data_IF_122023573786
#
_entry.id   IF_122023573786
#
_cell.length_a   1.000
_cell.length_b   1.000
_cell.length_c   1.000
_cell.angle_alpha   90.00
_cell.angle_beta   90.00
_cell.angle_gamma   90.00
#
_symmetry.space_group_name_H-M   'P 1'
#
loop_
_entity.id
_entity.type
_entity.pdbx_description
1 polymer ?
#
# COMPACT_ATOMS: atom_id res chain seq x y z
N UNK A 1 -31.29 29.76 -19.77
CA UNK A 1 -31.11 28.35 -19.79
C UNK A 1 -29.70 27.64 -18.74
N UNK A 2 -30.66 27.55 -17.38
CA UNK A 2 -29.90 27.19 -16.39
C UNK A 2 -29.16 26.14 -16.64
N UNK A 3 -28.01 26.21 -16.62
CA UNK A 3 -26.87 24.96 -16.46
C UNK A 3 -27.01 23.98 -15.16
N UNK A 4 -27.68 23.18 -14.91
CA UNK A 4 -27.74 22.15 -13.77
C UNK A 4 -26.49 22.20 -13.55
N UNK A 5 -25.80 21.92 -12.21
CA UNK A 5 -24.81 21.21 -11.82
C UNK A 5 -24.69 20.63 -11.83
N UNK A 6 -23.57 19.89 -12.81
CA UNK A 6 -22.78 18.31 -13.22
C UNK A 6 -22.57 17.44 -12.09
N UNK A 7 -23.71 17.09 -11.59
CA UNK A 7 -23.81 16.22 -10.42
C UNK A 7 -22.28 15.47 -10.39
N UNK A 8 -21.15 15.65 -9.88
CA UNK A 8 -19.88 14.74 -10.36
C UNK A 8 -20.63 13.56 -9.73
N UNK A 9 -19.82 12.29 -10.41
CA UNK A 9 -20.44 11.00 -10.27
C UNK A 9 -19.56 10.54 -9.07
N UNK A 10 -20.11 9.34 -8.02
CA UNK A 10 -20.24 9.31 -7.26
C UNK A 10 -19.15 8.20 -7.53
N UNK A 11 -17.77 7.42 -6.66
CA UNK A 11 -16.97 6.46 -7.17
C UNK A 11 -17.14 5.50 -5.92
N UNK A 12 -16.97 4.58 -6.06
CA UNK A 12 -16.57 3.67 -5.08
C UNK A 12 -15.34 2.88 -5.33
N UNK A 13 -14.47 3.40 -4.67
CA UNK A 13 -13.09 3.28 -4.73
C UNK A 13 -12.64 1.89 -3.41
N UNK A 14 -11.72 1.01 -3.71
CA UNK A 14 -11.03 -0.21 -3.06
C UNK A 14 -9.63 0.25 -2.72
N UNK A 15 -9.43 0.08 -1.21
CA UNK A 15 -7.95 0.41 -0.88
C UNK A 15 -7.60 -0.36 0.06
N UNK A 16 -6.12 -1.22 -0.60
CA UNK A 16 -5.64 -2.51 0.39
C UNK A 16 -4.24 -1.86 0.11
N UNK A 17 -3.54 -2.25 1.19
CA UNK A 17 -2.20 -1.66 1.74
C UNK A 17 -1.21 -3.01 2.26
N UNK A 18 0.03 -2.71 2.56
CA UNK A 18 0.71 -3.39 3.07
C UNK A 18 0.11 -3.29 4.77
N UNK A 19 0.19 -4.64 5.66
CA UNK A 19 0.14 -4.85 6.93
C UNK A 19 1.22 -4.63 8.06
N UNK A 20 1.06 -3.34 7.53
CA UNK A 20 1.94 -2.25 8.24
C UNK A 20 1.31 -0.97 9.00
N UNK A 21 1.63 -0.79 9.87
CA UNK A 21 0.63 0.63 10.68
C UNK A 21 1.32 1.55 9.50
N UNK A 22 2.57 2.04 9.31
CA UNK A 22 3.03 2.95 8.29
C UNK A 22 2.47 2.99 6.83
N UNK A 23 2.11 2.54 6.85
CA UNK A 23 1.03 2.00 5.22
C UNK A 23 -0.33 2.24 5.70
N UNK A 24 -0.84 1.64 6.61
CA UNK A 24 -2.06 1.99 7.13
C UNK A 24 -3.11 3.07 7.17
N UNK A 25 -1.83 3.92 7.69
CA UNK A 25 -2.35 4.70 8.75
C UNK A 25 -2.37 5.88 7.74
N UNK A 26 -1.41 6.30 6.62
CA UNK A 26 -1.91 7.07 5.59
C UNK A 26 -3.16 6.85 4.43
N UNK A 27 -2.95 5.22 4.79
CA UNK A 27 -4.25 4.91 3.76
C UNK A 27 -5.26 5.41 4.02
N UNK A 28 -5.25 5.21 5.71
CA UNK A 28 -6.95 5.56 6.10
C UNK A 28 -7.18 6.71 6.22
N UNK A 29 -6.00 7.91 6.27
CA UNK A 29 -6.29 9.41 6.53
C UNK A 29 -6.70 9.59 4.90
N UNK A 30 -5.96 9.46 3.88
CA UNK A 30 -6.49 9.22 2.31
C UNK A 30 -8.00 9.06 2.25
N UNK A 31 -8.17 7.64 2.78
CA UNK A 31 -9.75 7.39 2.85
C UNK A 31 -10.99 8.22 3.52
N UNK A 32 -10.46 8.93 4.44
CA UNK A 32 -11.54 9.58 5.32
C UNK A 32 -11.33 11.21 4.13
N UNK A 33 -10.43 11.68 3.85
CA UNK A 33 -10.23 12.98 3.08
C UNK A 33 -10.99 12.13 1.23
N UNK A 34 -11.22 11.17 0.99
CA UNK A 34 -11.80 11.14 -0.45
C UNK A 34 -13.24 10.56 0.20
N UNK A 35 -13.73 10.02 1.31
CA UNK A 35 -15.33 10.16 1.68
C UNK A 35 -15.89 11.45 2.32
N UNK A 36 -15.15 12.29 2.58
CA UNK A 36 -15.41 13.58 2.86
C UNK A 36 -15.70 14.79 1.33
N UNK A 37 -14.83 13.82 0.57
CA UNK A 37 -15.89 14.31 -1.20
C UNK A 37 -17.00 13.49 -1.51
N UNK A 38 -17.44 12.69 -0.68
CA UNK A 38 -18.55 12.07 -0.98
C UNK A 38 -18.74 10.71 -2.01
N UNK A 39 -17.67 10.27 -2.22
CA UNK A 39 -16.96 9.06 -2.30
C UNK A 39 -17.43 8.04 -1.66
N UNK A 40 -17.49 6.30 -1.96
CA UNK A 40 -17.63 5.28 -1.04
C UNK A 40 -16.47 4.35 -1.66
N UNK A 41 -16.25 4.17 -0.08
CA UNK A 41 -14.37 3.43 0.44
C UNK A 41 -14.58 2.17 0.91
N UNK A 42 -14.37 1.11 -0.23
CA UNK A 42 -13.73 -0.15 0.96
C UNK A 42 -12.31 -0.12 1.38
N UNK A 43 -12.32 -0.04 2.80
CA UNK A 43 -11.28 0.09 3.28
C UNK A 43 -10.81 -1.21 4.00
N UNK A 44 -9.57 -2.30 3.47
CA UNK A 44 -9.86 -3.31 3.25
C UNK A 44 -8.26 -4.05 3.95
N UNK A 45 -8.53 -4.76 5.46
CA UNK A 45 -7.33 -5.43 6.22
C UNK A 45 -7.98 -6.58 6.41
N UNK A 46 -6.80 -6.73 7.61
CA UNK A 46 -6.88 -7.91 8.29
C UNK A 46 -8.13 -7.80 9.69
N UNK A 47 -8.56 -8.75 10.20
CA UNK A 47 -9.64 -8.65 11.56
C UNK A 47 -9.08 -7.38 12.43
N UNK A 48 -7.56 -8.04 12.94
CA UNK A 48 -6.52 -7.34 14.20
C UNK A 48 -6.00 -6.01 13.85
N UNK A 49 -6.08 -5.52 12.41
CA UNK A 49 -5.26 -4.49 11.58
C UNK A 49 -7.10 -3.22 11.88
N UNK A 50 -8.15 -3.73 12.01
CA UNK A 50 -9.10 -2.92 11.64
C UNK A 50 -9.51 -2.88 13.04
N UNK A 51 -9.72 -3.69 13.74
CA UNK A 51 -11.00 -4.23 14.87
C UNK A 51 -10.07 -2.41 15.64
N UNK A 52 -8.88 -2.29 16.37
CA UNK A 52 -8.49 -1.10 16.85
C UNK A 52 -8.53 -0.17 15.87
N UNK A 53 -8.85 0.50 15.02
CA UNK A 53 -8.70 1.40 14.52
C UNK A 53 -9.47 2.20 15.33
N UNK A 54 -9.47 3.93 15.70
CA UNK A 54 -10.34 4.90 15.78
C UNK A 54 -11.88 4.53 15.17
N UNK A 55 -13.03 4.86 16.15
CA UNK A 55 -13.99 4.87 15.43
C UNK A 55 -14.44 5.71 14.58
N UNK A 56 -15.05 5.62 13.38
CA UNK A 56 -15.58 6.61 12.21
C UNK A 56 -16.31 7.54 12.57
N UNK A 57 -16.49 8.99 12.40
CA UNK A 57 -17.68 9.89 13.31
C UNK A 57 -18.79 9.06 12.09
N UNK A 58 -20.06 9.84 12.51
CA UNK A 58 -21.43 9.17 11.42
C UNK A 58 -21.53 9.38 10.02
N UNK A 59 -21.06 10.62 9.87
CA UNK A 59 -20.94 11.36 8.61
C UNK A 59 -19.68 10.71 7.92
N UNK A 60 -19.01 9.94 7.96
CA UNK A 60 -17.58 8.74 7.59
C UNK A 60 -17.98 7.56 8.03
N UNK A 61 -18.64 7.08 8.15
CA UNK A 61 -19.20 5.69 8.71
C UNK A 61 -20.20 5.41 7.41
N UNK A 62 -21.12 6.19 7.00
CA UNK A 62 -21.67 6.01 5.86
C UNK A 62 -21.36 6.05 4.16
N UNK A 63 -19.48 6.36 4.06
CA UNK A 63 -19.17 6.51 3.05
C UNK A 63 -18.07 5.31 3.04
N UNK A 64 -17.67 4.79 4.38
CA UNK A 64 -16.41 3.81 4.61
C UNK A 64 -16.76 2.56 5.44
N UNK A 65 -16.73 1.38 4.15
CA UNK A 65 -16.86 -0.19 4.76
C UNK A 65 -15.40 -0.51 5.20
N UNK A 66 -15.18 -0.74 6.43
CA UNK A 66 -13.99 -1.76 7.08
C UNK A 66 -13.81 -3.24 6.70
N UNK A 67 -13.59 -3.44 5.39
CA UNK A 67 -13.81 -4.82 5.10
C UNK A 67 -12.21 -5.39 5.58
N UNK A 68 -13.05 -6.64 6.18
CA UNK A 68 -12.17 -7.81 7.02
C UNK A 68 -11.87 -9.27 5.97
N UNK A 69 -10.74 -9.11 5.77
CA UNK A 69 -10.15 -9.98 4.94
C UNK A 69 -8.63 -11.14 6.18
N UNK A 70 -9.89 -12.23 6.35
CA UNK A 70 -9.06 -12.80 7.65
C UNK A 70 -7.59 -13.61 6.65
N UNK A 71 -6.60 -12.95 7.52
CA UNK A 71 -5.10 -13.91 7.02
C UNK A 71 -5.27 -15.44 6.96
N UNK A 72 -4.65 -15.86 5.61
CA UNK A 72 -4.21 -17.44 5.75
C UNK A 72 -3.44 -18.16 6.36
N UNK A 73 -3.67 -18.89 7.16
CA UNK A 73 -2.38 -19.32 8.15
C UNK A 73 -1.21 -19.55 7.22
N UNK A 74 -0.07 -19.39 7.96
CA UNK A 74 1.25 -19.75 6.97
C UNK A 74 1.94 -20.22 7.88
N UNK A 75 3.10 -20.99 7.70
CA UNK A 75 4.13 -22.34 8.32
C UNK A 75 4.92 -20.75 8.92
N UNK A 76 5.51 -21.17 9.91
CA UNK A 76 6.38 -20.32 10.74
C UNK A 76 5.99 -19.07 11.13
N UNK A 77 4.61 -18.28 10.69
CA UNK A 77 3.81 -17.12 11.01
C UNK A 77 3.24 -17.72 12.52
N UNK A 78 3.25 -17.15 13.85
CA UNK A 78 2.34 -17.23 14.36
C UNK A 78 1.17 -16.73 14.24
N UNK A 79 -0.03 -17.74 14.68
CA UNK A 79 -1.65 -17.25 15.12
C UNK A 79 -2.31 -16.26 14.68
N UNK A 80 -1.68 -15.54 15.87
CA UNK A 80 -2.02 -13.66 16.04
C UNK A 80 -1.50 -12.69 15.47
N UNK A 81 -0.53 -13.35 14.37
CA UNK A 81 0.27 -12.05 13.53
C UNK A 81 -0.26 -12.15 12.63
N UNK A 82 -1.15 -10.13 12.22
CA UNK A 82 -1.71 -9.57 11.51
C UNK A 82 -1.08 -8.40 10.75
N UNK A 83 0.38 -8.38 11.62
CA UNK A 83 1.21 -6.73 11.19
C UNK A 83 2.26 -6.95 11.52
N UNK A 84 3.18 -6.17 10.74
CA UNK A 84 4.62 -6.07 10.68
C UNK A 84 4.85 -5.94 12.71
N UNK A 85 4.31 -5.55 13.38
CA UNK A 85 4.85 -5.27 14.44
C UNK A 85 4.43 -6.37 15.48
N UNK A 86 3.63 -7.39 15.31
CA UNK A 86 3.19 -8.61 15.71
C UNK A 86 4.50 -9.65 15.63
N UNK A 87 5.48 -9.86 14.81
CA UNK A 87 6.60 -10.55 14.35
C UNK A 87 7.69 -9.87 14.81
N UNK A 88 9.18 -10.14 14.95
CA UNK A 88 10.81 -9.65 14.47
C UNK A 88 10.41 -9.76 13.32
N UNK A 89 11.70 -9.03 12.76
CA UNK A 89 12.27 -8.75 11.69
C UNK A 89 12.28 -10.23 10.85
N UNK A 90 12.75 -11.29 11.53
CA UNK A 90 13.34 -12.10 10.61
C UNK A 90 11.82 -13.08 10.41
N UNK A 91 10.96 -12.87 10.78
CA UNK A 91 9.80 -13.67 10.25
C UNK A 91 8.28 -12.72 9.06
N UNK A 92 8.97 -11.30 9.17
CA UNK A 92 8.41 -10.39 8.40
C UNK A 92 8.08 -11.34 6.59
N UNK A 93 8.87 -12.50 6.64
CA UNK A 93 8.66 -12.55 5.23
C UNK A 93 7.47 -13.84 4.90
N UNK A 94 6.94 -14.72 6.39
CA UNK A 94 6.27 -15.54 6.44
C UNK A 94 4.76 -14.72 6.34
N UNK A 95 5.15 -13.36 7.01
CA UNK A 95 3.62 -12.79 7.01
C UNK A 95 3.20 -12.01 5.69
N UNK A 96 4.68 -11.92 5.03
CA UNK A 96 4.16 -11.40 3.17
C UNK A 96 3.95 -12.30 2.76
N UNK A 97 3.91 -13.55 3.10
CA UNK A 97 3.80 -15.23 2.21
C UNK A 97 2.19 -15.29 2.96
N UNK A 98 1.71 -14.86 3.68
CA UNK A 98 0.20 -15.21 4.63
C UNK A 98 -0.24 -14.36 3.79
N UNK A 99 -0.20 -12.75 3.62
CA UNK A 99 -0.71 -11.74 2.79
C UNK A 99 -0.90 -12.03 1.50
N UNK A 100 0.10 -12.68 0.56
CA UNK A 100 0.16 -12.95 -1.09
C UNK A 100 -1.19 -14.10 -1.43
N UNK A 101 -1.43 -14.47 -0.10
CA UNK A 101 -2.40 -15.84 0.17
C UNK A 101 -3.62 -15.08 -0.16
N UNK A 102 -4.02 -13.84 0.63
CA UNK A 102 -5.05 -13.56 0.27
C UNK A 102 -5.47 -12.85 -1.20
N UNK A 103 -4.65 -13.49 -2.40
CA UNK A 103 -5.03 -12.66 -3.86
C UNK A 103 -6.44 -13.65 -4.13
N UNK A 104 -6.75 -14.93 -4.14
CA UNK A 104 -7.88 -15.50 -3.96
C UNK A 104 -9.06 -14.53 -3.40
N UNK A 105 -8.93 -14.22 -2.14
CA UNK A 105 -10.15 -13.40 -1.34
C UNK A 105 -10.29 -11.84 -1.77
N UNK A 106 -9.31 -11.76 -2.09
CA UNK A 106 -8.99 -10.50 -2.86
C UNK A 106 -9.67 -10.38 -4.32
N UNK A 107 -9.48 -11.17 -5.40
CA UNK A 107 -10.19 -11.62 -6.53
C UNK A 107 -11.63 -11.62 -6.14
N UNK A 108 -11.94 -12.45 -5.29
CA UNK A 108 -13.66 -12.76 -4.97
C UNK A 108 -14.23 -11.45 -4.62
N UNK A 109 -13.90 -10.43 -3.60
CA UNK A 109 -14.18 -9.54 -2.85
C UNK A 109 -14.15 -8.11 -4.37
N UNK A 110 -13.39 -7.97 -4.73
CA UNK A 110 -13.42 -7.03 -6.07
C UNK A 110 -14.49 -7.31 -7.12
N UNK A 111 -14.27 -8.82 -7.58
CA UNK A 111 -15.54 -9.29 -8.41
C UNK A 111 -16.97 -8.87 -8.08
N UNK A 112 -17.07 -9.48 -6.46
CA UNK A 112 -18.49 -9.20 -5.87
C UNK A 112 -18.89 -7.55 -5.63
N UNK A 113 -17.78 -6.64 -5.32
CA UNK A 113 -17.89 -5.22 -5.15
C UNK A 113 -18.00 -4.12 -5.99
N UNK A 114 -17.24 -4.85 -7.17
CA UNK A 114 -17.27 -4.02 -8.15
C UNK A 114 -16.84 -2.57 -8.06
N UNK A 115 -15.93 -2.28 -7.47
CA UNK A 115 -15.11 -0.54 -7.50
C UNK A 115 -15.10 -0.20 -8.41
N UNK A 116 -14.98 1.54 -8.65
CA UNK A 116 -14.76 1.96 -9.98
C UNK A 116 -13.01 2.02 -10.07
N UNK A 117 -12.47 2.00 -8.82
CA UNK A 117 -11.11 2.07 -8.62
C UNK A 117 -10.56 1.24 -7.48
N UNK A 118 -9.01 0.77 -7.69
CA UNK A 118 -8.69 0.14 -6.43
C UNK A 118 -7.26 1.13 -6.41
N UNK A 119 -6.91 1.28 -5.06
CA UNK A 119 -5.77 2.06 -4.46
C UNK A 119 -4.42 1.03 -3.49
N UNK A 120 -3.85 0.90 -4.24
CA UNK A 120 -3.01 -0.03 -3.72
C UNK A 120 -1.36 0.46 -3.07
N UNK A 121 -0.66 0.14 -2.52
CA UNK A 121 1.03 0.12 -2.49
C UNK A 121 2.09 -1.15 -3.04
N UNK A 122 3.10 -0.89 -2.79
CA UNK A 122 4.00 -2.10 -3.25
C UNK A 122 3.73 -3.23 -3.40
N UNK A 123 3.27 -3.29 -2.01
CA UNK A 123 3.12 -4.93 -1.23
C UNK A 123 2.18 -6.24 -2.46
N UNK A 124 1.01 -5.55 -2.53
CA UNK A 124 0.09 -6.49 -3.08
C UNK A 124 0.55 -6.50 -4.96
N UNK A 125 1.84 -6.75 -5.45
CA UNK A 125 2.11 -6.90 -6.77
C UNK A 125 1.28 -7.62 -7.66
N UNK A 126 1.10 -8.75 -7.17
CA UNK A 126 -0.20 -9.13 -8.13
C UNK A 126 -1.80 -9.09 -8.04
N UNK A 127 -2.04 -7.90 -7.41
CA UNK A 127 -3.04 -7.09 -7.21
C UNK A 127 -3.93 -6.41 -8.58
N UNK A 128 -2.38 -5.36 -9.71
CA UNK A 128 -2.60 -4.80 -10.77
C UNK A 128 -3.12 -5.89 -11.71
N UNK A 129 -3.02 -7.11 -11.81
CA UNK A 129 -3.17 -8.11 -12.73
C UNK A 129 -4.73 -8.32 -12.68
N UNK A 130 -5.22 -8.60 -11.24
CA UNK A 130 -6.68 -8.72 -11.23
C UNK A 130 -7.12 -7.79 -11.59
N UNK A 131 -6.95 -6.76 -10.90
CA UNK A 131 -7.88 -5.32 -11.36
C UNK A 131 -7.60 -5.12 -12.96
N UNK A 132 -6.69 -5.59 -14.00
CA UNK A 132 -6.88 -5.23 -15.19
C UNK A 132 -7.97 -6.49 -15.53
N UNK A 133 -8.35 -7.53 -14.98
CA UNK A 133 -8.77 -8.88 -16.04
C UNK A 133 -10.16 -8.46 -15.59
N UNK A 134 -10.73 -7.51 -14.23
CA UNK A 134 -11.71 -7.44 -13.90
C UNK A 134 -12.24 -5.87 -14.43
N UNK A 135 -11.63 -5.32 -15.33
CA UNK A 135 -11.75 -4.30 -15.64
C UNK A 135 -11.76 -2.68 -14.64
N UNK A 136 -11.49 -2.98 -13.62
CA UNK A 136 -11.37 -1.84 -12.72
C UNK A 136 -9.71 -1.26 -12.83
N UNK A 137 -10.24 -0.06 -12.73
CA UNK A 137 -9.12 1.51 -12.87
C UNK A 137 -8.38 0.97 -11.58
N UNK A 138 -7.16 1.32 -11.52
CA UNK A 138 -6.32 1.22 -10.70
C UNK A 138 -5.09 2.38 -10.72
N UNK A 139 -4.60 2.28 -9.57
CA UNK A 139 -3.08 3.50 -9.14
C UNK A 139 -2.40 2.69 -7.72
N UNK A 140 -1.53 2.96 -7.76
CA UNK A 140 -0.40 3.04 -6.62
C UNK A 140 -0.02 3.97 -5.93
N UNK A 141 -0.82 3.67 -4.75
CA UNK A 141 -0.02 5.14 -3.86
C UNK A 141 1.01 4.31 -3.27
N UNK A 142 2.01 5.86 -3.04
CA UNK A 142 3.32 5.58 -2.37
C UNK A 142 2.87 6.40 -0.72
N UNK A 143 3.37 5.92 -0.30
CA UNK A 143 3.62 6.17 1.45
C UNK A 143 5.02 6.94 1.72
N UNK A 144 5.90 6.40 0.95
CA UNK A 144 7.09 7.52 0.71
C UNK A 144 6.82 8.81 -0.08
N UNK A 145 8.22 9.70 0.33
CA UNK A 145 7.87 11.13 -0.78
C UNK A 145 8.64 11.13 -2.36
N UNK A 146 7.91 11.65 -2.77
CA UNK A 146 8.77 11.68 -4.35
C UNK A 146 10.06 12.19 -4.18
N UNK A 147 10.57 12.91 -3.60
CA UNK A 147 12.10 12.42 -3.45
C UNK A 147 13.02 11.52 -3.07
N UNK A 148 11.79 10.33 -2.64
CA UNK A 148 12.66 9.09 -2.23
C UNK A 148 12.67 8.12 -3.32
N UNK A 149 11.37 8.32 -3.84
CA UNK A 149 11.19 8.08 -5.15
C UNK A 149 11.91 7.90 -6.21
N UNK A 150 12.54 9.31 -6.78
CA UNK A 150 13.29 9.74 -7.71
C UNK A 150 14.61 9.27 -7.12
N UNK A 151 15.10 9.32 -5.41
CA UNK A 151 16.30 9.16 -5.69
C UNK A 151 16.39 7.42 -5.90
N UNK A 152 15.73 6.64 -5.45
CA UNK A 152 15.50 5.00 -5.76
C UNK A 152 15.41 4.96 -7.57
N UNK A 153 14.83 5.94 -7.96
CA UNK A 153 14.95 5.70 -9.43
C UNK A 153 13.69 4.43 -9.73
N UNK A 154 13.84 4.03 -11.62
CA UNK A 154 12.81 3.60 -11.59
C UNK A 154 13.36 2.06 -11.78
N UNK A 155 12.70 0.97 -12.53
CA UNK A 155 13.10 -0.33 -12.54
C UNK A 155 14.14 -0.35 -13.94
N UNK A 156 13.90 0.65 -14.71
CA UNK A 156 15.17 0.77 -15.16
C UNK A 156 16.47 1.13 -14.70
N UNK A 157 16.71 1.73 -13.56
CA UNK A 157 17.90 1.93 -13.19
C UNK A 157 18.28 1.05 -11.81
N UNK A 158 17.85 -0.06 -11.49
CA UNK A 158 17.85 -1.40 -10.75
C UNK A 158 18.74 -2.01 -11.03
N UNK A 159 20.38 -1.96 -10.43
CA UNK A 159 21.34 -2.78 -10.38
C UNK A 159 22.31 -1.58 -11.32
N UNK A 160 22.23 -0.36 -11.25
CA UNK A 160 23.32 0.69 -11.59
C UNK A 160 24.11 0.92 -10.19
N UNK A 161 23.24 0.73 -8.99
CA UNK A 161 23.97 1.32 -7.63
C UNK A 161 24.12 -0.62 -6.95
N UNK A 162 25.07 -0.73 -6.59
CA UNK A 162 25.15 -2.09 -5.69
C UNK A 162 25.74 -2.19 -4.62
N UNK A 163 26.57 -0.94 -4.56
CA UNK A 163 27.09 -1.15 -3.43
C UNK A 163 27.08 0.21 -2.38
N UNK A 164 26.94 0.18 -1.09
CA UNK A 164 26.37 0.54 0.11
C UNK A 164 27.27 2.32 -0.36
N UNK A 165 28.00 2.68 -0.64
CA UNK A 165 28.82 3.97 -1.33
C UNK A 165 27.85 4.48 -2.63
N UNK A 166 27.16 3.87 -3.37
CA UNK A 166 26.69 4.21 -4.29
C UNK A 166 25.14 4.88 -4.16
N UNK A 167 24.88 4.84 -2.94
CA UNK A 167 23.85 5.42 -2.20
C UNK A 167 24.14 6.81 -1.75
N UNK A 168 25.50 7.36 -1.26
CA UNK A 168 25.55 8.71 -0.66
C UNK A 168 26.03 9.61 -1.48
N UNK A 169 25.51 9.22 -2.86
CA UNK A 169 25.64 10.30 -3.74
C UNK A 169 24.64 10.84 -4.58
N UNK A 170 23.95 11.46 -5.11
CA UNK A 170 22.79 11.60 -5.83
C UNK A 170 23.17 11.04 -7.13
N UNK A 171 21.61 10.35 -7.36
CA UNK A 171 21.86 9.57 -8.85
C UNK A 171 21.98 10.20 -9.65
N UNK A 172 22.74 9.48 -11.00
CA UNK A 172 22.39 10.12 -12.48
C UNK A 172 21.68 10.19 -13.08
N UNK A 173 20.32 9.67 -12.81
CA UNK A 173 18.77 10.07 -13.74
C UNK A 173 18.01 11.51 -13.19
N UNK A 174 18.53 11.90 -11.41
CA UNK A 174 17.93 12.94 -11.59
C UNK A 174 18.68 14.51 -12.49
N UNK A 175 17.62 14.66 -12.85
CA UNK A 175 18.19 16.13 -14.68
C UNK A 175 18.20 17.37 -13.66
N UNK A 176 18.16 17.57 -12.79
CA UNK A 176 18.70 18.85 -12.19
C UNK A 176 19.91 18.80 -10.93
N UNK A 177 20.29 19.30 -10.80
CA UNK A 177 21.17 19.65 -9.62
C UNK A 177 20.80 19.10 -8.00
N UNK A 178 21.29 18.45 -7.28
CA UNK A 178 20.74 18.05 -5.71
C UNK A 178 21.57 17.30 -5.10
N UNK A 179 21.71 17.85 -3.62
CA UNK A 179 22.71 17.14 -2.76
C UNK A 179 21.99 16.22 -1.92
N UNK A 180 20.45 15.68 -2.18
CA UNK A 180 19.66 14.50 -1.77
C UNK A 180 20.55 13.18 -1.96
N UNK A 181 20.74 12.76 -0.69
CA UNK A 181 21.88 11.19 -0.70
C UNK A 181 21.27 10.66 0.89
N UNK A 182 21.89 9.33 0.72
CA UNK A 182 21.64 8.86 1.90
C UNK A 182 22.91 9.12 2.48
N UNK A 183 22.78 8.94 4.06
CA UNK A 183 23.31 8.80 4.66
C UNK A 183 24.53 7.38 5.18
N UNK A 184 25.42 6.67 4.92
CA UNK A 184 26.40 5.82 5.04
C UNK A 184 25.67 4.35 5.94
N UNK A 185 26.11 5.30 6.91
CA UNK A 185 25.64 4.62 7.70
C UNK A 185 23.70 3.47 8.22
N UNK A 186 22.91 4.41 7.86
CA UNK A 186 21.41 4.21 6.95
C UNK A 186 21.37 3.56 6.02
N UNK A 187 22.52 3.22 5.04
CA UNK A 187 22.45 2.95 3.68
C UNK A 187 22.78 1.07 4.40
N UNK A 188 23.82 0.95 4.98
CA UNK A 188 24.56 -0.02 5.73
C UNK A 188 23.17 -0.83 6.79
N UNK A 189 22.29 -0.11 7.56
CA UNK A 189 21.26 -0.76 7.94
C UNK A 189 20.45 -1.61 7.20
N UNK A 190 20.36 -0.70 5.88
CA UNK A 190 19.36 -1.51 5.19
C UNK A 190 20.50 -2.88 4.12
N UNK A 191 21.35 -2.71 3.83
CA UNK A 191 22.15 -3.56 3.22
C UNK A 191 22.60 -4.98 4.54
N UNK A 192 22.51 -4.09 5.90
CA UNK A 192 22.50 -5.95 6.82
C UNK A 192 21.16 -6.18 7.42
N UNK A 193 20.50 -5.40 7.04
CA UNK A 193 18.79 -5.95 7.58
C UNK A 193 18.13 -6.74 6.50
N UNK A 194 18.48 -6.78 5.37
CA UNK A 194 18.49 -7.81 4.35
C UNK A 194 17.00 -7.62 3.95
N UNK A 195 17.20 -6.43 3.10
CA UNK A 195 16.02 -6.40 1.36
C UNK A 195 16.56 -7.21 0.98
N UNK A 196 15.62 -8.66 1.30
CA UNK A 196 16.47 -9.82 0.58
C UNK A 196 15.29 -9.92 -0.58
N UNK A 197 15.83 -9.12 -1.47
CA UNK A 197 15.58 -9.53 -2.90
C UNK A 197 15.57 -11.08 -3.61
N UNK A 198 14.76 -11.75 -3.23
CA UNK A 198 14.70 -13.08 -3.93
C UNK A 198 12.67 -12.60 -4.29
#
# INVERSE_FOLDING_TARGET
MDSMPNKKKKLHIAMFQWLAFGHMIPFLELTKLIAQKGHHISFISTPRNIDPLPKLTPSLASHIDLVRLPLPHAENLPEDAEATIDVPNNKVPYLKKAYDALQDSMARFLQDSHPDWLLYDFAPYWLPSIARKLGISNAFFSIVTAAFLSFVGSKAHFGERKNPEDFTVPPTWVPFPTTVTMRFFEVMKIFQGGISSD
#
